data_IF_292676937730
#
_entry.id   IF_292676937730
#
_cell.length_a   1.000
_cell.length_b   1.000
_cell.length_c   1.000
_cell.angle_alpha   90.00
_cell.angle_beta   90.00
_cell.angle_gamma   90.00
#
_symmetry.space_group_name_H-M   'P 1'
#
loop_
_entity.id
_entity.type
_entity.pdbx_description
1 polymer ?
#
# COMPACT_ATOMS: atom_id res chain seq x y z
N UNK A 1 -4.17 22.17 -19.89
CA UNK A 1 -3.42 21.67 -20.09
C UNK A 1 -3.32 20.46 -19.33
N UNK A 2 -2.95 19.08 -19.84
CA UNK A 2 -3.44 17.67 -19.38
C UNK A 2 -2.39 17.03 -18.71
N UNK A 3 -3.15 17.03 -17.59
CA UNK A 3 -1.67 16.26 -16.56
C UNK A 3 -1.09 14.89 -16.85
N UNK A 4 0.28 14.79 -17.02
CA UNK A 4 0.93 13.25 -17.15
C UNK A 4 0.52 12.81 -15.56
N UNK A 5 0.69 11.31 -15.63
CA UNK A 5 0.88 10.44 -14.50
C UNK A 5 1.64 10.96 -13.38
N UNK A 6 2.73 11.20 -13.80
CA UNK A 6 4.40 11.99 -12.81
C UNK A 6 3.80 13.44 -12.33
N UNK A 7 3.34 14.17 -13.19
CA UNK A 7 2.68 15.08 -12.36
C UNK A 7 1.88 15.25 -11.39
N UNK A 8 0.75 14.02 -11.69
CA UNK A 8 -0.25 14.02 -10.89
C UNK A 8 0.64 13.35 -9.22
N UNK A 9 1.19 12.90 -9.53
CA UNK A 9 2.39 11.97 -8.27
C UNK A 9 2.86 13.19 -7.79
N UNK A 10 3.48 13.43 -8.62
CA UNK A 10 4.22 14.93 -8.11
C UNK A 10 3.31 16.13 -7.51
N UNK A 11 2.69 15.73 -7.60
CA UNK A 11 1.44 17.37 -7.18
C UNK A 11 0.63 16.44 -5.49
N UNK A 12 0.64 14.74 -5.54
CA UNK A 12 0.43 14.82 -4.36
C UNK A 12 1.32 15.07 -3.16
N UNK A 13 2.92 14.95 -3.82
CA UNK A 13 3.97 15.17 -2.61
C UNK A 13 3.26 16.59 -2.10
N UNK A 14 3.09 17.98 -3.23
CA UNK A 14 3.10 19.32 -3.21
C UNK A 14 1.69 19.42 -2.53
N UNK A 15 0.64 18.41 -2.46
CA UNK A 15 -0.56 18.53 -1.87
C UNK A 15 0.01 18.43 -0.20
N UNK A 16 0.55 17.21 0.17
CA UNK A 16 0.97 16.93 1.56
C UNK A 16 2.22 17.87 1.95
N UNK A 17 3.17 18.70 1.46
CA UNK A 17 4.17 19.21 1.86
C UNK A 17 2.89 20.72 2.56
N UNK A 18 1.76 21.21 1.41
CA UNK A 18 0.96 22.11 1.53
C UNK A 18 0.03 22.12 3.17
N UNK A 19 -0.40 20.65 2.98
CA UNK A 19 -0.99 19.99 3.90
C UNK A 19 -0.28 20.30 5.54
N UNK A 20 0.95 19.95 5.11
CA UNK A 20 1.91 19.22 6.61
C UNK A 20 2.57 20.07 6.74
N UNK A 21 2.82 21.36 6.48
CA UNK A 21 3.89 22.25 6.26
C UNK A 21 4.37 22.56 8.00
N UNK A 22 3.33 22.97 8.55
CA UNK A 22 3.78 23.43 9.83
C UNK A 22 4.08 22.28 10.91
N UNK A 23 3.50 21.17 10.53
CA UNK A 23 3.82 19.68 11.09
C UNK A 23 5.04 18.65 10.55
N UNK A 24 5.33 19.55 9.60
CA UNK A 24 6.71 18.71 9.02
C UNK A 24 7.90 19.98 9.02
N UNK A 25 9.21 19.55 9.40
CA UNK A 25 10.20 20.31 9.17
C UNK A 25 10.61 20.89 7.64
N UNK A 26 11.27 22.82 7.52
CA UNK A 26 11.44 23.01 5.98
C UNK A 26 12.54 21.52 5.42
N UNK A 27 13.38 21.18 6.81
CA UNK A 27 14.25 20.38 6.17
C UNK A 27 14.33 18.83 6.15
N UNK A 28 14.14 18.08 5.50
CA UNK A 28 14.47 16.76 5.41
C UNK A 28 15.38 15.81 6.00
N UNK A 29 14.88 14.84 7.04
CA UNK A 29 16.23 14.50 7.36
C UNK A 29 15.80 12.67 7.47
N UNK A 30 16.13 11.38 7.89
CA UNK A 30 15.90 10.03 7.63
C UNK A 30 14.68 9.86 8.76
N UNK A 31 15.37 10.82 10.09
CA UNK A 31 14.42 11.01 11.28
C UNK A 31 13.25 10.84 11.05
N UNK A 32 13.15 12.76 10.27
CA UNK A 32 11.56 13.12 10.42
C UNK A 32 10.37 12.38 9.51
N UNK A 33 10.93 11.42 8.26
CA UNK A 33 10.33 10.86 7.50
C UNK A 33 11.03 9.46 6.57
N UNK A 34 10.29 8.04 6.44
CA UNK A 34 10.72 6.90 6.32
C UNK A 34 10.32 6.36 4.61
N UNK A 35 10.70 6.54 3.71
CA UNK A 35 10.07 6.15 2.74
C UNK A 35 10.04 4.51 2.51
N UNK A 36 8.96 3.73 2.49
CA UNK A 36 9.11 2.65 1.43
C UNK A 36 8.00 2.08 0.42
N UNK A 37 8.75 1.52 -0.15
CA UNK A 37 7.89 0.94 -1.67
C UNK A 37 8.20 -0.31 -1.54
N UNK A 38 7.60 -0.88 -2.97
CA UNK A 38 7.90 -2.29 -3.21
C UNK A 38 8.76 -2.23 -4.16
N UNK A 39 9.83 -3.68 -4.33
CA UNK A 39 10.48 -4.17 -5.36
C UNK A 39 10.37 -3.81 -6.31
N UNK A 40 9.12 -3.01 -7.00
CA UNK A 40 8.96 -2.76 -8.12
C UNK A 40 9.17 -1.28 -8.58
N UNK A 41 9.88 -1.17 -10.24
CA UNK A 41 10.69 -0.24 -10.34
C UNK A 41 9.19 1.25 -10.67
N UNK A 42 7.75 1.06 -10.96
CA UNK A 42 6.87 2.11 -10.67
C UNK A 42 6.97 2.62 -9.32
N UNK A 43 6.90 1.58 -8.42
CA UNK A 43 6.70 1.94 -6.83
C UNK A 43 7.69 3.15 -6.17
N UNK A 44 8.82 2.27 -7.12
CA UNK A 44 9.85 3.63 -6.72
C UNK A 44 10.09 4.79 -7.01
N UNK A 45 9.71 4.66 -8.90
CA UNK A 45 9.78 6.15 -9.37
C UNK A 45 9.07 6.91 -8.94
N UNK A 46 7.67 6.50 -8.67
CA UNK A 46 6.31 7.20 -7.82
C UNK A 46 7.17 7.60 -6.44
N UNK A 47 7.27 7.54 -5.98
CA UNK A 47 8.02 7.52 -4.13
C UNK A 47 8.97 8.74 -4.64
N UNK A 48 9.91 8.82 -5.55
CA UNK A 48 11.06 9.80 -6.05
C UNK A 48 10.03 11.14 -6.15
N UNK A 49 8.55 10.45 -6.83
CA UNK A 49 8.00 12.01 -7.59
C UNK A 49 7.11 13.01 -6.51
N UNK A 50 6.67 11.90 -5.47
CA UNK A 50 6.13 12.44 -4.27
C UNK A 50 7.07 13.46 -3.68
N UNK A 51 8.16 12.48 -3.17
CA UNK A 51 9.65 13.20 -2.29
C UNK A 51 9.60 14.41 -2.85
N UNK A 52 9.61 14.52 -4.41
CA UNK A 52 9.82 15.64 -5.02
C UNK A 52 9.28 17.24 -4.84
N UNK A 53 8.01 16.71 -4.61
CA UNK A 53 7.26 17.57 -4.45
C UNK A 53 6.69 17.82 -3.39
N UNK A 54 7.65 16.51 -2.17
CA UNK A 54 6.73 16.84 -0.72
C UNK A 54 8.42 17.63 -0.02
N UNK A 55 9.74 17.55 -0.46
CA UNK A 55 10.48 17.64 -0.07
C UNK A 55 11.79 18.58 -0.59
N UNK A 56 11.20 20.10 -1.46
CA UNK A 56 12.01 20.78 -2.01
C UNK A 56 13.54 21.15 -0.87
N UNK A 57 14.52 21.20 -1.80
CA UNK A 57 15.54 21.24 -0.92
C UNK A 57 15.32 22.43 -0.15
N UNK A 58 15.34 22.73 0.99
CA UNK A 58 16.13 24.11 2.13
C UNK A 58 17.55 24.18 1.56
N UNK A 59 17.48 25.76 1.95
CA UNK A 59 18.95 26.25 1.92
C UNK A 59 20.37 25.76 1.83
N UNK A 60 20.30 24.99 3.02
CA UNK A 60 21.07 24.65 3.55
C UNK A 60 21.31 23.05 2.97
N UNK A 61 20.41 22.32 2.18
CA UNK A 61 21.12 20.82 1.57
C UNK A 61 20.40 21.04 0.37
N UNK A 62 20.68 22.42 -0.41
CA UNK A 62 20.73 22.76 -1.94
C UNK A 62 22.28 22.34 -2.29
N UNK A 63 22.08 21.51 -3.36
CA UNK A 63 23.87 20.65 -3.21
C UNK A 63 23.80 21.13 -4.85
N UNK A 64 22.95 21.58 -5.49
CA UNK A 64 23.28 22.28 -6.47
C UNK A 64 22.51 23.45 -7.14
N UNK A 65 23.09 24.62 -7.39
CA UNK A 65 22.21 26.19 -7.28
C UNK A 65 21.11 25.86 -8.69
N UNK A 66 19.99 26.08 -7.99
CA UNK A 66 18.87 26.34 -8.62
C UNK A 66 18.02 25.08 -9.11
N UNK A 67 18.36 24.24 -8.47
CA UNK A 67 17.82 22.93 -8.42
C UNK A 67 17.33 22.30 -7.81
N UNK A 68 15.82 22.15 -7.46
CA UNK A 68 14.83 21.98 -6.57
C UNK A 68 15.09 20.59 -6.52
N UNK A 69 15.47 20.27 -6.34
CA UNK A 69 15.96 18.42 -6.22
C UNK A 69 16.87 17.80 -5.32
N UNK A 70 16.61 17.11 -4.03
CA UNK A 70 17.45 16.47 -3.32
C UNK A 70 16.96 14.71 -3.27
N UNK A 71 18.15 14.01 -3.45
CA UNK A 71 17.90 12.63 -3.07
C UNK A 71 17.48 12.37 -2.05
N UNK A 72 15.97 11.64 -1.47
CA UNK A 72 15.57 10.87 -0.85
C UNK A 72 15.25 9.26 -0.42
N UNK A 73 16.44 9.01 0.44
CA UNK A 73 16.54 7.40 0.65
C UNK A 73 15.09 6.30 0.51
N UNK A 74 15.06 5.26 0.70
CA UNK A 74 13.80 4.31 0.15
C UNK A 74 14.47 3.21 0.90
N UNK A 75 13.09 1.87 1.40
CA UNK A 75 13.55 1.04 1.76
C UNK A 75 12.77 -0.02 1.23
N UNK A 76 13.29 -1.19 0.49
CA UNK A 76 12.04 -2.28 0.06
C UNK A 76 12.47 -3.63 0.54
N UNK A 77 11.27 -4.69 0.73
CA UNK A 77 12.03 -5.75 0.00
C UNK A 77 11.60 -6.70 -0.82
N UNK A 78 12.03 -7.68 -0.99
CA UNK A 78 11.99 -8.58 -1.73
C UNK A 78 10.71 -9.25 -1.96
N UNK A 79 9.90 -9.44 -3.11
CA UNK A 79 8.42 -9.95 -3.06
C UNK A 79 8.38 -10.94 -2.48
N UNK A 80 9.39 -12.45 -2.15
CA UNK A 80 9.59 -13.14 -1.38
C UNK A 80 9.42 -12.71 0.03
N UNK A 81 9.86 -11.85 0.63
CA UNK A 81 10.16 -11.07 1.78
C UNK A 81 9.38 -10.09 2.35
N UNK A 82 8.26 -9.23 1.44
CA UNK A 82 7.06 -8.46 1.94
C UNK A 82 5.89 -8.85 1.47
N UNK A 83 5.54 -9.50 2.80
CA UNK A 83 3.85 -9.48 2.86
C UNK A 83 3.27 -8.31 3.38
N UNK A 84 4.26 -6.92 3.55
CA UNK A 84 3.16 -6.06 3.95
C UNK A 84 2.55 -5.62 2.65
N UNK A 85 3.16 -5.03 1.49
CA UNK A 85 2.91 -4.69 0.83
C UNK A 85 2.57 -5.39 -0.45
N UNK A 86 2.99 -6.79 -0.85
CA UNK A 86 2.67 -7.29 -2.01
C UNK A 86 2.54 -8.72 -1.26
N UNK A 87 1.76 -9.24 -0.20
CA UNK A 87 1.13 -10.31 0.33
C UNK A 87 -0.08 -10.89 -1.05
N UNK A 88 -0.55 -10.16 -1.75
CA UNK A 88 -1.76 -11.06 -2.81
C UNK A 88 -0.50 -11.64 -3.90
N UNK A 89 0.82 -11.36 -4.02
CA UNK A 89 1.65 -12.35 -4.48
C UNK A 89 2.30 -13.63 -3.31
N UNK A 90 1.35 -14.07 -2.71
CA UNK A 90 1.93 -15.00 -1.75
C UNK A 90 1.69 -16.22 -2.15
N UNK A 91 2.36 -17.74 -2.16
CA UNK A 91 1.22 -18.51 -2.89
C UNK A 91 0.29 -19.20 -2.31
N UNK A 92 -0.01 -18.98 -0.76
CA UNK A 92 -1.17 -19.18 -0.47
C UNK A 92 -2.12 -18.39 -0.59
N UNK A 93 -2.28 -17.42 -1.06
CA UNK A 93 -3.12 -16.24 -1.61
C UNK A 93 -3.75 -16.69 -3.12
N UNK A 94 -2.48 -16.68 -3.66
CA UNK A 94 -2.46 -17.19 -5.20
C UNK A 94 -3.30 -18.95 -5.16
N UNK A 95 -3.12 -19.25 -4.01
CA UNK A 95 -3.65 -20.98 -4.40
C UNK A 95 -5.44 -20.74 -4.14
N UNK A 96 -5.28 -19.87 -3.22
CA UNK A 96 -6.79 -19.18 -2.79
C UNK A 96 -7.83 -18.93 -3.90
N UNK A 97 -6.84 -18.01 -4.91
CA UNK A 97 -7.47 -16.93 -5.70
C UNK A 97 -8.24 -18.53 -6.80
N UNK A 98 -7.46 -19.12 -7.26
CA UNK A 98 -7.48 -20.47 -8.05
C UNK A 98 -8.22 -21.65 -7.54
N UNK A 99 -8.38 -21.62 -6.22
CA UNK A 99 -9.22 -22.35 -5.53
C UNK A 99 -10.94 -22.29 -5.80
N UNK A 100 -11.07 -20.66 -5.43
CA UNK A 100 -12.29 -20.13 -5.67
C UNK A 100 -12.73 -19.73 -7.47
N UNK A 101 -11.86 -19.56 -7.53
CA UNK A 101 -12.03 -19.61 -9.57
C UNK A 101 -12.38 -20.58 -10.03
N UNK A 102 -12.07 -22.07 -9.18
CA UNK A 102 -12.79 -23.36 -9.73
C UNK A 102 -13.96 -23.98 -8.85
N UNK A 103 -14.82 -22.82 -8.21
CA UNK A 103 -15.96 -23.14 -7.32
C UNK A 103 -17.02 -23.27 -8.76
N UNK A 104 -17.98 -24.11 -8.42
CA UNK A 104 -19.16 -23.85 -9.34
C UNK A 104 -20.28 -22.64 -9.38
N UNK A 105 -19.86 -21.82 -8.11
CA UNK A 105 -20.56 -20.46 -8.38
C UNK A 105 -19.65 -19.52 -8.92
N UNK A 106 -18.41 -19.73 -8.67
CA UNK A 106 -17.50 -18.71 -9.67
C UNK A 106 -17.63 -18.75 -10.65
N UNK A 107 -17.44 -20.34 -11.26
CA UNK A 107 -17.32 -20.62 -12.87
C UNK A 107 -18.95 -19.74 -13.70
N UNK A 108 -20.02 -20.15 -12.70
CA UNK A 108 -21.43 -19.41 -13.50
C UNK A 108 -21.26 -18.08 -13.54
N UNK A 109 -20.54 -16.97 -12.47
CA UNK A 109 -20.20 -16.03 -12.92
C UNK A 109 -19.37 -15.51 -14.04
N UNK A 110 -17.94 -16.09 -14.17
CA UNK A 110 -17.39 -15.82 -15.05
C UNK A 110 -17.88 -16.39 -16.82
N UNK A 111 -18.88 -17.29 -16.59
CA UNK A 111 -19.72 -17.57 -17.89
C UNK A 111 -20.49 -16.21 -17.97
N UNK A 112 -20.86 -15.03 -17.42
CA UNK A 112 -21.67 -14.08 -17.61
C UNK A 112 -20.94 -13.32 -18.10
N UNK A 113 -19.55 -13.40 -18.08
CA UNK A 113 -18.40 -12.35 -19.11
C UNK A 113 -17.64 -13.27 -20.16
N UNK A 114 -18.09 -14.46 -20.70
CA UNK A 114 -17.32 -15.23 -21.62
C UNK A 114 -17.72 -14.72 -23.08
N UNK A 115 -18.74 -13.45 -23.19
CA UNK A 115 -18.35 -13.24 -24.35
C UNK A 115 -17.62 -12.16 -24.40
N UNK A 116 -17.29 -11.48 -23.37
CA UNK A 116 -16.21 -10.33 -23.50
C UNK A 116 -14.72 -11.15 -23.40
N UNK A 117 -14.40 -11.91 -22.59
CA UNK A 117 -13.39 -12.70 -22.57
C UNK A 117 -13.38 -13.10 -24.25
N UNK A 118 -13.90 -13.58 -25.29
CA UNK A 118 -14.09 -14.25 -26.13
C UNK A 118 -13.66 -12.81 -27.43
N UNK A 119 -13.98 -12.05 -27.25
CA UNK A 119 -14.06 -10.77 -27.87
C UNK A 119 -12.98 -10.46 -27.43
N UNK A 120 -12.22 -9.72 -26.34
CA UNK A 120 -10.95 -9.41 -25.92
C UNK A 120 -9.86 -10.10 -26.44
N UNK A 121 -10.35 -11.51 -26.18
CA UNK A 121 -9.07 -12.18 -26.96
C UNK A 121 -8.87 -12.47 -28.45
N UNK A 122 -9.74 -12.46 -29.15
CA UNK A 122 -10.07 -11.97 -30.39
C UNK A 122 -9.19 -10.69 -31.17
N UNK A 123 -9.44 -9.34 -30.40
CA UNK A 123 -8.62 -8.53 -30.88
C UNK A 123 -7.11 -8.22 -30.03
N UNK A 124 -6.97 -8.60 -28.81
CA UNK A 124 -5.84 -9.23 -27.99
C UNK A 124 -4.36 -10.10 -28.62
N UNK A 125 -5.40 -10.78 -29.33
CA UNK A 125 -4.65 -12.54 -29.76
C UNK A 125 -3.95 -12.73 -28.54
N UNK A 126 -4.34 -12.57 -27.28
CA UNK A 126 -4.02 -13.32 -26.79
C UNK A 126 -4.73 -13.54 -25.95
N UNK A 127 -5.02 -15.01 -25.31
CA UNK A 127 -5.85 -15.75 -24.00
C UNK A 127 -6.36 -14.62 -22.54
N UNK A 128 -7.73 -13.95 -23.18
CA UNK A 128 -8.19 -13.59 -21.84
C UNK A 128 -9.61 -14.13 -21.69
N UNK A 129 -9.03 -15.03 -19.99
CA UNK A 129 -9.86 -16.24 -19.76
C UNK A 129 -10.60 -15.61 -18.12
N UNK A 130 -9.46 -14.41 -17.86
CA UNK A 130 -9.69 -14.56 -16.28
C UNK A 130 -9.87 -13.14 -15.83
N UNK A 131 -10.70 -12.39 -14.69
CA UNK A 131 -10.83 -10.93 -14.58
C UNK A 131 -9.17 -10.28 -14.28
N UNK A 132 -8.40 -10.56 -13.67
CA UNK A 132 -7.05 -10.41 -14.04
C UNK A 132 -6.80 -10.11 -15.07
N UNK A 133 -6.73 -10.86 -16.13
CA UNK A 133 -6.60 -10.48 -17.29
C UNK A 133 -7.15 -8.99 -17.78
N UNK A 134 -8.30 -9.07 -17.72
CA UNK A 134 -9.25 -7.60 -18.09
C UNK A 134 -8.50 -6.85 -17.69
N UNK A 135 -8.25 -6.73 -15.77
CA UNK A 135 -7.79 -6.05 -15.44
C UNK A 135 -6.61 -5.35 -15.91
N UNK A 136 -5.45 -6.40 -16.00
CA UNK A 136 -4.34 -5.81 -16.97
C UNK A 136 -4.25 -4.92 -18.08
N UNK A 137 -5.07 -5.39 -19.46
CA UNK A 137 -5.38 -5.14 -20.38
C UNK A 137 -6.03 -3.33 -19.68
N UNK A 138 -6.77 -3.40 -18.88
CA UNK A 138 -7.88 -2.11 -18.47
C UNK A 138 -6.19 -0.93 -18.22
N UNK A 139 -5.32 -1.59 -17.19
CA UNK A 139 -4.56 -0.65 -16.97
C UNK A 139 -3.63 -0.14 -18.47
N UNK A 140 -3.17 -0.97 -18.98
CA UNK A 140 -2.37 -0.84 -20.38
C UNK A 140 -3.55 0.04 -21.26
N UNK A 141 -4.39 -0.21 -21.51
CA UNK A 141 -5.25 0.80 -22.18
C UNK A 141 -5.30 2.24 -21.26
N UNK A 142 -5.20 2.71 -19.96
CA UNK A 142 -5.20 4.00 -19.26
C UNK A 142 -3.42 4.41 -19.46
N UNK A 143 -2.60 3.61 -19.23
CA UNK A 143 -1.36 4.12 -19.62
C UNK A 143 -1.81 4.55 -21.14
N UNK A 144 -1.76 3.94 -21.74
CA UNK A 144 -1.63 4.38 -23.61
C UNK A 144 -2.68 6.12 -23.58
N UNK A 145 -3.81 5.82 -22.94
CA UNK A 145 -4.75 7.21 -22.85
C UNK A 145 -4.13 8.30 -22.44
N UNK A 146 -3.16 8.29 -21.82
CA UNK A 146 -2.70 9.16 -20.60
C UNK A 146 -1.23 9.60 -21.64
N UNK A 147 -1.05 8.57 -22.28
CA UNK A 147 0.39 9.39 -23.02
C UNK A 147 -0.24 9.70 -24.57
N UNK A 148 -1.50 9.89 -24.48
CA UNK A 148 -1.98 10.55 -25.90
C UNK A 148 -2.18 9.81 -26.90
N UNK A 149 -1.77 8.37 -26.72
CA UNK A 149 -1.92 7.41 -27.97
C UNK A 149 -3.46 6.84 -28.36
N UNK A 150 -3.35 6.85 -29.58
CA UNK A 150 -4.73 6.48 -29.93
C UNK A 150 -5.01 5.15 -29.63
N UNK A 151 -6.06 5.30 -28.90
CA UNK A 151 -6.52 3.70 -28.59
C UNK A 151 -7.07 2.95 -29.29
N UNK A 152 -7.42 1.47 -29.75
CA UNK A 152 -8.02 1.03 -30.66
C UNK A 152 -9.46 0.66 -30.69
N UNK A 153 -9.61 0.69 -31.90
CA UNK A 153 -11.79 0.55 -32.01
C UNK A 153 -12.29 0.14 -30.93
N UNK A 154 -11.90 -0.96 -30.87
CA UNK A 154 -12.58 -2.13 -30.23
C UNK A 154 -12.59 -1.93 -28.61
N UNK A 155 -11.50 -0.85 -28.32
CA UNK A 155 -12.12 -0.78 -27.05
C UNK A 155 -12.86 0.50 -26.55
N UNK A 156 -13.22 1.47 -26.95
CA UNK A 156 -14.25 2.61 -27.43
C UNK A 156 -15.47 2.15 -26.62
N UNK A 157 -15.93 0.94 -26.44
CA UNK A 157 -17.43 1.00 -25.94
C UNK A 157 -17.01 0.25 -24.69
N UNK A 158 -15.91 -0.39 -24.23
CA UNK A 158 -15.65 -1.57 -23.50
C UNK A 158 -14.68 -0.29 -21.97
N UNK A 159 -14.03 0.60 -22.85
CA UNK A 159 -13.16 1.42 -21.55
C UNK A 159 -13.15 2.83 -21.80
N UNK A 160 -13.61 3.66 -20.92
CA UNK A 160 -12.94 3.39 -19.37
C UNK A 160 -14.43 3.20 -18.63
N UNK A 161 -15.25 3.27 -19.25
CA UNK A 161 -16.66 2.96 -18.29
C UNK A 161 -18.04 1.88 -18.88
N UNK A 162 -17.37 0.84 -19.35
CA UNK A 162 -17.96 0.29 -20.05
C UNK A 162 -17.48 -1.63 -18.83
N UNK A 163 -17.59 -2.91 -20.10
CA UNK A 163 -17.98 -3.94 -19.33
C UNK A 163 -16.28 -4.14 -18.89
N UNK A 164 -15.14 -3.71 -19.32
CA UNK A 164 -13.63 -4.17 -18.60
C UNK A 164 -13.70 -3.15 -17.19
N UNK A 165 -14.78 -1.80 -16.93
CA UNK A 165 -14.59 -1.31 -15.60
C UNK A 165 -14.99 -2.38 -14.78
N UNK A 166 -16.23 -2.74 -14.96
CA UNK A 166 -17.14 -3.91 -14.18
C UNK A 166 -16.10 -5.34 -13.66
N UNK A 167 -15.59 -5.51 -14.44
CA UNK A 167 -14.81 -6.56 -14.13
C UNK A 167 -13.55 -6.47 -13.84
N UNK A 168 -12.93 -5.29 -13.94
CA UNK A 168 -11.87 -4.46 -13.16
C UNK A 168 -12.09 -4.37 -11.79
N UNK A 169 -13.16 -4.05 -11.28
CA UNK A 169 -13.75 -3.97 -10.04
C UNK A 169 -14.26 -5.00 -9.45
N UNK A 170 -14.80 -6.61 -10.42
CA UNK A 170 -14.26 -7.78 -10.09
C UNK A 170 -13.50 -8.55 -9.14
N UNK A 171 -12.42 -8.22 -10.19
CA UNK A 171 -11.28 -8.72 -9.55
C UNK A 171 -10.80 -8.24 -8.55
N UNK A 172 -11.02 -7.07 -7.85
CA UNK A 172 -11.08 -6.49 -6.66
C UNK A 172 -12.03 -7.36 -5.69
N UNK A 173 -12.80 -7.29 -6.14
CA UNK A 173 -13.58 -8.09 -5.01
C UNK A 173 -12.87 -9.67 -4.94
N UNK A 174 -12.67 -10.15 -5.76
CA UNK A 174 -12.09 -11.64 -5.95
C UNK A 174 -10.96 -11.52 -4.94
N UNK A 175 -10.19 -10.49 -4.40
CA UNK A 175 -8.83 -10.65 -3.93
C UNK A 175 -9.51 -9.78 -2.63
N UNK A 176 -10.72 -10.36 -1.85
CA UNK A 176 -10.91 -9.98 -0.49
C UNK A 176 -12.06 -11.06 -0.50
N UNK A 177 -11.96 -12.02 -0.83
CA UNK A 177 -13.44 -13.24 -0.54
C UNK A 177 -13.22 -13.71 0.88
N UNK A 178 -11.81 -13.82 1.02
CA UNK A 178 -11.60 -15.16 2.22
C UNK A 178 -10.97 -14.37 3.31
N UNK A 179 -10.64 -14.81 4.49
CA UNK A 179 -9.91 -14.33 5.70
C UNK A 179 -8.22 -13.75 5.41
N UNK A 180 -7.80 -15.53 4.66
CA UNK A 180 -6.31 -15.53 4.77
C UNK A 180 -6.38 -14.22 3.25
N UNK A 181 -7.25 -14.15 2.64
CA UNK A 181 -6.91 -13.01 1.61
C UNK A 181 -7.11 -11.59 2.42
N UNK A 182 -8.42 -11.18 2.71
CA UNK A 182 -8.18 -10.37 3.78
C UNK A 182 -7.04 -9.60 4.65
N UNK A 183 -6.61 -10.99 5.01
CA UNK A 183 -5.12 -10.62 6.57
C UNK A 183 -4.15 -10.40 5.90
N UNK A 184 -3.85 -11.46 4.16
CA UNK A 184 -2.18 -10.60 3.32
C UNK A 184 -2.73 -9.38 2.21
N UNK A 185 -3.68 -8.72 2.02
CA UNK A 185 -4.67 -8.18 0.88
C UNK A 185 -4.89 -6.83 2.23
N UNK A 186 -4.58 -6.07 2.67
CA UNK A 186 -4.95 -5.08 3.69
C UNK A 186 -4.79 -4.72 4.89
N UNK A 187 -5.13 -6.56 5.43
CA UNK A 187 -5.26 -6.97 7.03
C UNK A 187 -3.52 -6.46 7.89
N UNK A 188 -2.31 -6.65 6.98
CA UNK A 188 -0.97 -6.43 7.10
C UNK A 188 -0.47 -5.06 7.55
N UNK A 189 -1.44 -4.70 6.41
CA UNK A 189 -1.43 -3.09 5.99
C UNK A 189 -1.90 -2.30 7.49
N UNK A 190 -2.85 -3.05 7.64
CA UNK A 190 -3.54 -2.05 9.16
C UNK A 190 -3.03 -2.53 10.12
N UNK A 191 -2.22 -3.59 9.96
CA UNK A 191 -1.49 -3.82 11.63
C UNK A 191 0.13 -3.21 11.65
N UNK A 192 0.31 -2.69 10.19
CA UNK A 192 1.37 -2.05 10.49
C UNK A 192 1.05 -0.71 10.67
N UNK A 193 0.26 -0.35 10.52
CA UNK A 193 -0.40 1.25 10.95
C UNK A 193 -0.54 1.58 12.35
N UNK A 194 -1.34 0.78 12.59
CA UNK A 194 -2.20 0.15 14.12
C UNK A 194 -0.60 0.02 15.17
N UNK A 195 0.87 -0.59 14.67
CA UNK A 195 1.24 -0.88 15.36
C UNK A 195 2.83 0.51 15.26
N UNK A 196 2.78 0.84 14.54
CA UNK A 196 3.55 2.15 14.27
C UNK A 196 2.88 3.22 15.25
N UNK A 197 1.66 3.41 15.33
CA UNK A 197 0.85 4.38 15.79
C UNK A 197 1.17 3.73 17.80
N UNK A 198 0.96 2.80 18.07
CA UNK A 198 1.63 2.52 19.57
C UNK A 198 2.97 2.36 19.67
N UNK A 199 3.73 2.18 19.19
CA UNK A 199 4.95 2.15 19.21
C UNK A 199 5.62 3.79 19.44
N UNK A 200 4.70 4.80 18.56
CA UNK A 200 5.38 6.24 19.03
C UNK A 200 4.32 6.48 19.85
N UNK A 201 3.47 6.14 20.13
CA UNK A 201 2.97 6.36 21.61
C UNK A 201 3.66 6.02 22.72
N UNK A 202 4.12 4.51 22.49
CA UNK A 202 5.28 4.37 23.71
C UNK A 202 6.70 4.71 23.45
N UNK A 203 7.34 5.15 22.77
CA UNK A 203 8.68 5.93 23.04
C UNK A 203 9.35 4.88 21.94
N UNK A 204 8.98 3.67 21.22
CA UNK A 204 9.98 2.76 20.38
C UNK A 204 10.37 3.57 19.18
N UNK A 205 9.69 4.58 18.84
CA UNK A 205 9.83 5.02 17.87
C UNK A 205 9.44 6.73 18.23
N UNK A 206 10.82 7.45 17.53
CA UNK A 206 11.72 8.70 18.04
C UNK A 206 10.36 9.73 18.18
N UNK A 207 10.18 10.71 18.43
CA UNK A 207 9.45 11.57 18.51
C UNK A 207 9.79 12.82 17.14
N UNK A 208 11.16 12.37 17.17
CA UNK A 208 11.11 13.19 15.38
C UNK A 208 10.33 12.52 14.20
N UNK A 209 10.26 11.30 14.44
CA UNK A 209 9.28 10.70 12.93
C UNK A 209 7.83 11.28 13.58
N UNK A 210 7.78 12.01 11.80
CA UNK A 210 6.29 12.60 11.91
C UNK A 210 5.31 12.11 10.59
N UNK A 211 6.05 11.00 9.45
CA UNK A 211 5.65 10.54 8.41
C UNK A 211 6.15 9.43 8.16
N UNK A 212 5.27 8.29 7.90
CA UNK A 212 5.60 7.25 7.00
C UNK A 212 4.96 6.82 5.40
N UNK A 213 5.61 7.04 4.55
CA UNK A 213 5.69 6.99 3.14
C UNK A 213 5.38 5.69 2.92
N UNK A 214 4.14 5.14 2.42
CA UNK A 214 4.45 3.73 1.59
C UNK A 214 3.93 3.80 0.46
N UNK A 215 4.91 3.49 -0.89
CA UNK A 215 4.40 3.43 -2.36
C UNK A 215 4.43 2.24 -2.43
N UNK A 216 2.97 1.89 -2.66
CA UNK A 216 2.50 0.68 -3.45
C UNK A 216 1.80 0.50 -4.81
N UNK A 217 0.96 -0.06 -5.30
CA UNK A 217 -0.22 -0.05 -5.89
C UNK A 217 -1.83 -0.29 -5.29
N UNK A 218 -2.38 -0.02 -6.40
CA UNK A 218 -4.06 0.15 -5.98
C UNK A 218 -4.25 -0.89 -5.17
N UNK A 219 -3.86 -2.07 -5.36
CA UNK A 219 -4.63 -3.17 -4.35
C UNK A 219 -4.22 -2.98 -3.19
N UNK A 220 -3.18 -2.10 -2.82
CA UNK A 220 -3.33 -1.70 -1.05
C UNK A 220 -4.54 -0.87 -0.77
N UNK A 221 -4.30 0.19 -1.86
CA UNK A 221 -5.94 0.83 -1.35
C UNK A 221 -6.94 0.34 -1.42
N UNK A 222 -7.47 -0.66 -1.88
CA UNK A 222 -8.53 -1.54 -2.08
C UNK A 222 -8.62 -2.20 -1.32
N UNK A 223 -7.20 -3.03 -0.88
CA UNK A 223 -7.25 -3.78 0.70
C UNK A 223 -7.54 -2.87 1.93
N UNK A 224 -7.00 -2.15 2.05
CA UNK A 224 -6.89 -1.26 2.95
C UNK A 224 -8.63 -0.96 3.40
N UNK A 225 -8.95 -0.51 2.37
CA UNK A 225 -10.42 0.55 2.38
C UNK A 225 -11.11 -0.65 2.74
N UNK A 226 -11.05 -2.16 1.70
CA UNK A 226 -12.14 -3.18 1.97
C UNK A 226 -12.29 -4.00 3.83
N UNK A 227 -10.97 -3.82 4.39
CA UNK A 227 -10.54 -4.28 5.67
C UNK A 227 -11.30 -3.49 6.65
N UNK A 228 -11.11 -2.14 6.19
CA UNK A 228 -12.01 -1.27 7.24
C UNK A 228 -14.00 -0.98 6.97
N UNK A 229 -14.01 -1.82 5.93
CA UNK A 229 -15.29 -1.72 5.30
C UNK A 229 -15.97 -0.38 5.06
N UNK A 230 -14.96 0.52 4.13
CA UNK A 230 -15.19 1.57 3.72
C UNK A 230 -14.55 1.84 2.27
N UNK A 231 -14.87 0.81 1.73
CA UNK A 231 -14.48 0.41 0.14
C UNK A 231 -16.10 1.07 -0.63
N UNK A 232 -16.00 1.46 -1.37
CA UNK A 232 -17.04 2.05 -2.58
C UNK A 232 -16.62 1.47 -3.90
N UNK A 233 -17.38 0.73 -4.22
CA UNK A 233 -16.66 0.32 -5.86
C UNK A 233 -15.94 1.57 -6.56
N UNK A 234 -14.62 1.39 -7.06
CA UNK A 234 -13.95 2.39 -7.75
C UNK A 234 -12.50 1.96 -8.43
N UNK A 235 -11.86 2.37 -9.83
CA UNK A 235 -10.70 2.16 -10.10
C UNK A 235 -10.31 3.14 -9.08
N UNK A 236 -9.06 2.80 -8.02
CA UNK A 236 -8.19 4.15 -7.98
C UNK A 236 -7.20 4.93 -9.01
N UNK A 237 -7.35 6.29 -9.16
CA UNK A 237 -6.95 7.05 -10.17
C UNK A 237 -4.91 7.04 -9.50
N UNK A 238 -4.23 7.04 -10.86
CA UNK A 238 -3.04 7.70 -10.32
C UNK A 238 -2.92 8.33 -9.26
N UNK A 239 -1.75 8.38 -8.55
CA UNK A 239 -1.50 9.10 -7.46
C UNK A 239 -1.95 9.20 -6.51
N UNK A 240 -3.34 8.28 -6.37
CA UNK A 240 -4.57 8.40 -5.15
C UNK A 240 -3.60 7.82 -4.07
N UNK A 241 -4.48 8.34 -3.11
CA UNK A 241 -3.36 7.81 -1.55
C UNK A 241 -4.36 7.53 -0.54
N UNK A 242 -3.97 6.97 0.72
CA UNK A 242 -4.74 7.33 1.98
C UNK A 242 -3.80 7.32 2.94
N UNK A 243 -4.13 8.53 3.94
CA UNK A 243 -3.26 8.63 4.53
C UNK A 243 -4.00 9.16 6.39
N UNK A 244 -3.16 7.90 7.58
CA UNK A 244 -3.70 8.38 8.45
C UNK A 244 -3.05 9.21 9.05
N UNK A 245 -3.52 9.85 10.07
CA UNK A 245 -3.05 11.02 10.65
C UNK A 245 -3.71 10.29 12.46
N UNK A 246 -2.34 10.56 13.01
CA UNK A 246 -2.50 10.35 14.59
C UNK A 246 -3.11 11.45 15.18
N UNK A 247 -3.21 11.85 15.75
CA UNK A 247 -4.06 12.91 16.75
C UNK A 247 -3.72 12.28 18.43
N UNK A 248 -3.74 13.30 19.50
CA UNK A 248 -3.91 12.87 20.43
C UNK A 248 -4.62 14.61 20.82
N UNK A 249 -5.19 14.25 21.68
CA UNK A 249 -6.65 14.88 22.56
C UNK A 249 -6.09 15.47 23.75
N UNK A 250 -5.72 16.24 24.02
CA UNK A 250 -4.85 16.84 25.78
C UNK A 250 -6.28 17.10 26.26
N UNK A 251 -7.37 17.22 26.18
CA UNK A 251 -8.80 17.10 27.30
C UNK A 251 -9.11 15.79 27.87
N UNK A 252 -9.25 14.80 26.42
CA UNK A 252 -9.12 12.93 27.28
C UNK A 252 -7.72 12.91 27.65
N UNK A 253 -6.84 13.20 27.28
CA UNK A 253 -5.41 12.32 27.08
C UNK A 253 -5.73 11.06 26.49
N UNK A 254 -6.52 10.88 25.47
CA UNK A 254 -6.70 9.77 24.09
C UNK A 254 -6.00 10.23 23.00
N UNK A 255 -5.64 8.74 22.08
CA UNK A 255 -5.21 8.73 20.94
C UNK A 255 -6.62 8.54 19.87
N UNK A 256 -6.60 9.22 18.28
CA UNK A 256 -7.70 9.44 17.43
C UNK A 256 -6.75 9.27 16.35
N UNK A 257 -7.49 8.05 15.31
CA UNK A 257 -6.99 8.47 13.85
C UNK A 257 -8.21 8.79 13.21
N UNK A 258 -7.87 10.02 12.21
CA UNK A 258 -8.22 10.43 11.37
C UNK A 258 -7.58 9.73 9.75
N UNK A 259 -8.75 9.28 8.70
CA UNK A 259 -8.45 8.60 7.69
C UNK A 259 -9.06 9.63 6.53
N UNK A 260 -8.38 9.70 5.73
CA UNK A 260 -8.61 10.47 4.47
C UNK A 260 -8.25 9.99 3.43
N UNK A 261 -8.82 9.84 2.50
CA UNK A 261 -8.59 9.25 0.81
C UNK A 261 -8.22 10.55 -0.06
N UNK A 262 -6.87 10.78 -0.56
CA UNK A 262 -7.07 11.30 -1.56
C UNK A 262 -7.25 10.66 -2.92
N UNK A 263 -7.81 11.26 -3.81
CA UNK A 263 -8.16 10.85 -5.16
C UNK A 263 -7.32 10.61 -6.66
N UNK A 264 -6.23 11.71 -6.03
CA UNK A 264 -5.31 11.64 -6.81
C UNK A 264 -5.84 12.68 -8.36
N UNK A 265 -7.13 13.04 -8.48
CA UNK A 265 -7.40 14.19 -9.34
C UNK A 265 -7.86 15.50 -8.51
N UNK A 266 -7.54 16.72 -8.66
CA UNK A 266 -7.85 18.08 -8.64
C UNK A 266 -7.44 17.96 -6.64
N UNK A 267 -6.77 17.44 -6.32
CA UNK A 267 -6.42 17.56 -4.84
C UNK A 267 -7.78 17.57 -3.74
N UNK A 268 -8.90 16.81 -5.25
CA UNK A 268 -9.52 15.95 -3.98
C UNK A 268 -9.26 15.36 -2.69
N UNK A 269 -10.11 15.75 -1.68
CA UNK A 269 -9.70 14.98 -0.45
C UNK A 269 -10.78 14.17 0.10
N UNK A 270 -11.22 12.67 0.47
CA UNK A 270 -12.55 12.92 1.14
C UNK A 270 -12.08 12.20 2.44
N UNK A 271 -12.67 12.33 3.50
CA UNK A 271 -12.79 11.98 5.16
C UNK A 271 -13.31 10.77 4.98
N UNK A 272 -12.30 9.68 5.83
CA UNK A 272 -13.40 8.64 5.85
C UNK A 272 -13.50 8.35 7.45
N UNK A 273 -14.84 7.30 7.66
CA UNK A 273 -15.12 7.61 8.88
C UNK A 273 -15.55 6.33 9.33
N UNK A 274 -14.98 5.62 10.23
CA UNK A 274 -15.82 4.22 10.81
C UNK A 274 -16.83 4.34 11.53
N UNK A 275 -17.66 3.59 10.81
CA UNK A 275 -19.09 3.25 11.77
C UNK A 275 -19.01 3.68 13.36
N UNK A 276 -20.18 4.87 13.21
CA UNK A 276 -19.30 5.53 14.95
C UNK A 276 -19.02 5.98 15.38
N UNK A 277 -17.94 6.70 14.26
CA UNK A 277 -16.81 7.41 14.37
C UNK A 277 -17.37 8.27 13.95
N UNK A 278 -16.76 9.93 14.73
CA UNK A 278 -16.67 11.34 13.96
C UNK A 278 -15.10 11.30 13.03
N UNK A 279 -14.95 12.36 12.06
CA UNK A 279 -13.82 12.51 11.47
C UNK A 279 -12.74 11.99 12.46
N UNK A 280 -12.05 12.43 13.38
CA UNK A 280 -11.34 11.50 14.70
C UNK A 280 -11.57 10.24 15.07
N UNK A 281 -11.31 9.52 14.81
CA UNK A 281 -11.76 8.13 15.37
C UNK A 281 -11.57 7.15 16.24
N UNK A 282 -11.57 7.44 17.79
CA UNK A 282 -11.07 6.88 18.97
C UNK A 282 -9.79 5.05 18.17
N UNK A 283 -8.31 5.45 18.65
CA UNK A 283 -7.48 4.35 17.80
C UNK A 283 -7.95 3.12 18.77
N UNK A 284 -8.35 3.07 20.06
CA UNK A 284 -9.23 1.59 20.31
C UNK A 284 -10.37 1.46 19.18
N UNK A 285 -11.40 2.12 18.83
CA UNK A 285 -12.55 1.75 17.90
C UNK A 285 -11.81 0.98 16.37
N UNK A 286 -10.93 1.66 16.00
CA UNK A 286 -10.38 1.39 15.03
C UNK A 286 -9.28 0.38 15.74
N UNK A 287 -8.58 -0.17 15.97
CA UNK A 287 -8.60 -1.62 16.41
C UNK A 287 -9.56 -2.60 16.93
N UNK A 288 -10.37 -2.21 17.33
CA UNK A 288 -11.45 -3.43 17.48
C UNK A 288 -11.80 -3.66 15.99
N UNK A 289 -12.43 -2.51 15.21
CA UNK A 289 -13.06 -2.91 13.85
C UNK A 289 -11.75 -3.61 13.17
N UNK A 290 -10.56 -3.97 14.14
CA UNK A 290 -9.41 -4.37 12.53
C UNK A 290 -9.32 -5.38 12.90
N UNK A 291 -9.29 -5.72 14.49
CA UNK A 291 -9.00 -6.97 15.19
C UNK A 291 -8.84 -8.56 14.25
N UNK A 292 -10.34 -8.89 13.72
CA UNK A 292 -10.27 -10.08 12.87
C UNK A 292 -9.49 -10.54 12.11
N UNK A 293 -8.82 -9.32 10.95
CA UNK A 293 -8.27 -9.12 9.89
C UNK A 293 -6.80 -8.91 9.56
N UNK A 294 -6.30 -8.64 11.08
CA UNK A 294 -5.08 -8.74 11.40
C UNK A 294 -4.07 -10.15 11.93
N UNK A 295 -3.67 -10.42 10.80
CA UNK A 295 -2.52 -11.74 10.93
C UNK A 295 -1.81 -11.76 12.10
N UNK A 296 -1.89 -12.66 13.08
CA UNK A 296 -0.37 -13.19 13.65
C UNK A 296 0.69 -13.15 12.92
N UNK A 297 1.09 -13.81 12.15
CA UNK A 297 2.50 -14.09 11.66
C UNK A 297 1.90 -13.73 9.65
N UNK A 298 1.85 -12.79 9.08
CA UNK A 298 2.27 -12.51 7.44
C UNK A 298 2.80 -14.05 6.73
N UNK A 299 3.77 -13.72 7.30
CA UNK A 299 4.87 -14.94 6.32
C UNK A 299 4.82 -15.88 6.98
N UNK A 300 4.26 -16.92 7.81
CA UNK A 300 3.65 -17.92 7.57
C UNK A 300 2.31 -18.08 7.21
N UNK A 301 1.54 -17.43 6.86
CA UNK A 301 0.65 -17.24 5.61
C UNK A 301 0.82 -17.23 4.59
N UNK A 302 1.60 -16.66 4.74
CA UNK A 302 2.34 -16.30 2.89
C UNK A 302 2.63 -17.30 1.84
N UNK A 303 3.40 -18.80 2.91
CA UNK A 303 3.96 -20.51 1.86
C UNK A 303 5.00 -19.91 1.30
N UNK A 304 5.56 -19.30 1.33
CA UNK A 304 6.94 -19.03 0.68
C UNK A 304 8.12 -19.87 1.35
N UNK A 305 8.50 -21.13 0.53
CA UNK A 305 9.44 -21.99 1.50
C UNK A 305 10.39 -21.45 1.58
N UNK A 306 10.81 -21.59 2.99
CA UNK A 306 11.93 -20.91 4.00
C UNK A 306 13.46 -21.47 3.41
N UNK A 307 13.70 -21.18 2.46
CA UNK A 307 14.89 -21.58 1.90
C UNK A 307 15.98 -21.06 3.23
N UNK A 308 16.01 -22.20 3.83
CA UNK A 308 17.87 -22.16 4.74
C UNK A 308 18.52 -20.90 5.25
N UNK A 309 17.76 -20.60 6.50
CA UNK A 309 18.15 -19.53 7.74
C UNK A 309 18.94 -21.06 8.30
N UNK A 310 19.64 -21.91 7.85
CA UNK A 310 20.48 -22.89 8.78
C UNK A 310 21.54 -23.20 8.33
N UNK A 311 22.05 -22.48 7.20
CA UNK A 311 23.44 -23.15 5.89
C UNK A 311 24.55 -21.42 6.11
N UNK A 312 24.67 -21.47 7.66
CA UNK A 312 26.23 -20.63 7.75
C UNK A 312 26.46 -21.03 9.30
N UNK A 313 26.86 -22.06 9.26
CA UNK A 313 27.90 -22.68 10.45
C UNK A 313 28.50 -23.58 10.05
N UNK A 314 29.82 -23.53 10.54
CA UNK A 314 30.82 -24.19 9.79
C UNK A 314 30.90 -24.47 8.55
N UNK A 315 32.31 -23.27 8.56
CA UNK A 315 33.54 -23.66 7.31
C UNK A 315 34.24 -22.85 7.06
N UNK A 316 35.28 -22.14 7.91
CA UNK A 316 36.26 -21.20 7.72
C UNK A 316 36.91 -20.61 9.05
N UNK A 317 37.70 -21.75 9.88
CA UNK A 317 38.78 -20.85 10.51
C UNK A 317 39.32 -19.77 9.28
N UNK A 318 40.22 -18.60 10.15
CA UNK A 318 41.36 -17.83 9.87
C UNK A 318 41.50 -17.44 8.34
N UNK A 319 41.12 -15.59 8.37
CA UNK A 319 41.75 -14.56 8.47
C UNK A 319 41.49 -13.22 8.98
N UNK A 320 41.91 -12.96 10.19
CA UNK A 320 41.44 -11.49 10.16
C UNK A 320 41.49 -10.13 9.23
N UNK A 321 40.83 -9.37 9.01
CA UNK A 321 41.41 -7.55 8.51
C UNK A 321 39.95 -7.25 9.08
N UNK A 322 40.26 -5.94 10.19
CA UNK A 322 39.26 -5.07 10.36
C UNK A 322 38.49 -4.66 9.29
N UNK A 323 37.32 -4.49 9.44
CA UNK A 323 36.20 -3.00 9.35
C UNK A 323 35.12 -3.35 10.17
N UNK A 324 34.58 -1.98 10.88
CA UNK A 324 33.84 -1.65 11.63
C UNK A 324 32.56 -2.43 10.81
N UNK A 325 31.92 -3.52 11.85
CA UNK A 325 30.64 -3.75 11.78
C UNK A 325 29.63 -2.26 12.90
N UNK A 326 28.51 -2.36 12.02
CA UNK A 326 27.14 -1.77 12.93
C UNK A 326 26.02 -2.13 12.18
N UNK A 327 25.33 -2.48 12.79
CA UNK A 327 23.68 -3.03 12.97
C UNK A 327 22.64 -3.34 11.55
N UNK A 328 23.05 -5.14 11.93
CA UNK A 328 21.62 -6.07 10.95
C UNK A 328 20.91 -7.14 11.95
N UNK A 329 21.07 -6.54 13.70
CA UNK A 329 20.36 -7.39 14.51
C UNK A 329 19.24 -6.46 15.26
N UNK A 330 18.39 -6.04 14.56
CA UNK A 330 16.88 -5.67 14.87
C UNK A 330 15.60 -6.24 14.66
N UNK A 331 15.56 -6.89 13.06
CA UNK A 331 14.58 -6.96 12.67
C UNK A 331 13.87 -8.77 12.93
N UNK A 332 14.13 -9.28 13.69
CA UNK A 332 13.22 -10.53 14.59
C UNK A 332 12.49 -10.42 15.92
N UNK A 333 12.92 -9.59 16.88
CA UNK A 333 12.25 -9.60 18.10
C UNK A 333 10.89 -8.54 17.57
N UNK A 334 10.80 -7.57 16.52
CA UNK A 334 9.59 -6.43 16.46
C UNK A 334 8.29 -7.55 16.41
N UNK A 335 8.10 -8.38 15.94
CA UNK A 335 6.93 -9.17 14.77
C UNK A 335 5.96 -9.35 15.95
N UNK A 336 6.33 -10.42 16.83
CA UNK A 336 5.03 -10.56 17.99
C UNK A 336 4.93 -9.56 18.83
N UNK A 337 5.48 -8.55 18.52
CA UNK A 337 5.81 -7.32 19.69
C UNK A 337 4.32 -6.90 19.05
N UNK A 338 4.39 -6.16 17.86
CA UNK A 338 3.08 -5.62 17.48
C UNK A 338 1.88 -6.24 17.93
N UNK A 339 1.96 -7.25 17.93
CA UNK A 339 0.44 -8.31 18.33
C UNK A 339 0.54 -8.31 19.49
N UNK A 340 1.69 -8.46 20.11
CA UNK A 340 1.24 -8.46 21.95
C UNK A 340 0.83 -6.68 22.04
N UNK A 341 1.75 -5.64 21.33
CA UNK A 341 1.26 -4.64 21.70
C UNK A 341 -0.53 -4.32 21.37
N UNK A 342 -0.93 -4.47 20.43
CA UNK A 342 -2.43 -4.48 20.33
C UNK A 342 -2.83 -5.39 21.56
N UNK A 343 -2.88 -6.54 21.45
CA UNK A 343 -3.60 -7.18 22.57
C UNK A 343 -3.66 -6.44 24.06
N UNK A 344 -2.08 -5.73 24.35
CA UNK A 344 -2.04 -5.02 25.26
C UNK A 344 -3.62 -3.72 25.64
N UNK A 345 -2.97 -3.08 24.24
CA UNK A 345 -3.53 -1.77 24.36
C UNK A 345 -5.11 -2.14 24.97
N UNK A 346 -5.74 -3.12 23.99
CA UNK A 346 -6.93 -3.68 23.80
C UNK A 346 -7.25 -3.94 25.99
N UNK A 347 -6.32 -4.83 26.26
CA UNK A 347 -6.43 -5.14 27.97
C UNK A 347 -6.21 -4.05 28.45
N UNK A 348 -5.76 -2.76 28.44
CA UNK A 348 -5.74 -1.76 29.65
C UNK A 348 -6.91 -0.55 29.14
N UNK A 349 -7.64 -0.90 28.11
CA UNK A 349 -8.01 0.13 28.02
C UNK A 349 -9.88 -0.52 27.86
N UNK A 350 -10.08 -1.41 27.91
CA UNK A 350 -11.40 -1.83 28.83
C UNK A 350 -12.02 -0.99 29.99
#
# INVERSE_FOLDING_TARGET
>A
MKQDAENEIYNLGVYLRKTYDEFLSNVYTSEIMKTRTTEHSLSILSAHLVNAGLWPPAKNQMWINNFNWQPIPFDYLKVKDDTLMLGSLCPSFTSQVNEILETTNMQNILAEYQALFDYLSTYTKRNISLPSDVSLLYTTLETLAAQNNTLPNWAMDLFPHGSMYNVTLFEYDLLSVTPLQRQLNGGTFLKEIIGNSLKYIIGDIPKERKMMLYSGDARNIVGVLKNLDLWSPHIPNEAAALIFELYFDNDTNTYGIKINYYMGTDNMTIVLSLPNCTDICPLQTLINATIDVIPQNSRSLCGWSTENSMKTKVSSENKESNSSSYNGFVLYQSKNFIFILILLYIVFNI
#
